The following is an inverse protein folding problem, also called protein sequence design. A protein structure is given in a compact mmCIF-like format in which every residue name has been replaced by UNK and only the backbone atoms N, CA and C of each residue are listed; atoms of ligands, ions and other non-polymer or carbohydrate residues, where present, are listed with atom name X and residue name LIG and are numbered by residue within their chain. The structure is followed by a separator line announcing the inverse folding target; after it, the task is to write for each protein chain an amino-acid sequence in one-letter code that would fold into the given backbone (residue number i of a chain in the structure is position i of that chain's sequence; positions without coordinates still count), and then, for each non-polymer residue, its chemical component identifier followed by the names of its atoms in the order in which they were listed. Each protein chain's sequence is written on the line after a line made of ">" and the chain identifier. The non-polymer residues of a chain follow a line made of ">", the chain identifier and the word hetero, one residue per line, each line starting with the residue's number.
data_IF_102460162419
#
_entry.id   IF_102460162419
#
_cell.length_a   1.000
_cell.length_b   1.000
_cell.length_c   1.000
_cell.angle_alpha   90.00
_cell.angle_beta   90.00
_cell.angle_gamma   90.00
#
_symmetry.space_group_name_H-M   'P 1'
#
loop_
_entity.id
_entity.type
_entity.pdbx_description
1 polymer ?
#
# COMPACT_ATOMS: atom_id res chain seq x y z
N UNK A 1 71.60 39.08 41.08
CA UNK A 1 69.79 39.19 40.60
C UNK A 1 69.84 38.51 39.38
N UNK A 2 69.40 37.43 39.89
CA UNK A 2 68.89 36.22 38.87
C UNK A 2 67.28 35.91 38.58
N UNK A 3 67.07 36.60 39.27
CA UNK A 3 64.99 36.13 40.26
C UNK A 3 64.23 36.67 38.81
N UNK A 4 64.15 37.64 37.80
CA UNK A 4 62.92 38.05 37.06
C UNK A 4 62.69 36.91 35.29
N UNK A 5 63.64 36.52 35.38
CA UNK A 5 64.37 35.54 34.14
C UNK A 5 63.02 34.20 34.15
N UNK A 6 62.77 33.80 35.34
CA UNK A 6 62.64 32.49 35.65
C UNK A 6 60.71 32.47 35.77
N UNK A 7 60.26 33.83 36.88
CA UNK A 7 59.43 33.84 36.82
C UNK A 7 58.33 34.44 35.22
N UNK A 8 58.82 34.95 34.46
CA UNK A 8 58.59 35.49 33.25
C UNK A 8 58.30 33.85 32.32
N UNK A 9 58.81 32.97 32.44
CA UNK A 9 59.15 31.99 31.60
C UNK A 9 58.20 31.06 32.28
N UNK A 10 57.45 31.19 33.61
CA UNK A 10 56.68 30.30 34.27
C UNK A 10 54.62 30.71 33.76
N UNK A 11 54.82 32.47 34.03
CA UNK A 11 53.67 32.91 33.42
C UNK A 11 53.72 32.81 31.89
N UNK A 12 54.52 32.33 31.26
CA UNK A 12 54.29 31.71 29.86
C UNK A 12 53.96 30.81 29.29
N UNK A 13 54.18 29.86 30.13
CA UNK A 13 54.05 28.39 30.30
C UNK A 13 52.88 28.15 30.66
N UNK A 14 52.17 29.20 31.33
CA UNK A 14 50.78 28.91 32.07
C UNK A 14 49.70 29.56 31.42
N UNK A 15 50.17 30.85 30.52
CA UNK A 15 49.14 31.29 29.51
C UNK A 15 48.85 30.33 28.18
N UNK A 16 49.82 29.71 27.99
CA UNK A 16 50.28 28.55 26.93
C UNK A 16 49.21 27.37 27.23
N UNK A 17 49.15 27.14 28.29
CA UNK A 17 48.22 26.03 28.69
C UNK A 17 47.03 26.61 29.00
N UNK A 18 46.77 27.67 29.09
CA UNK A 18 44.84 28.22 29.25
C UNK A 18 44.96 28.33 27.96
N UNK A 19 45.36 28.94 26.94
CA UNK A 19 45.24 29.24 25.76
C UNK A 19 44.71 27.28 25.33
N UNK A 20 45.40 26.41 24.80
CA UNK A 20 45.59 25.09 24.87
C UNK A 20 44.26 24.43 25.78
N UNK A 21 43.82 24.72 26.67
CA UNK A 21 42.16 24.45 27.28
C UNK A 21 41.39 25.55 26.47
N UNK A 22 41.35 26.52 26.09
CA UNK A 22 40.43 27.11 25.34
C UNK A 22 40.50 26.54 23.88
N UNK A 23 41.38 26.45 23.19
CA UNK A 23 41.21 25.74 22.16
C UNK A 23 40.36 24.43 21.81
N UNK A 24 40.87 23.62 23.02
CA UNK A 24 40.63 22.64 23.09
C UNK A 24 38.79 22.46 23.67
N UNK A 25 38.56 23.31 24.60
CA UNK A 25 37.10 22.86 24.77
C UNK A 25 36.05 24.39 23.69
N UNK A 26 36.59 24.72 22.53
CA UNK A 26 36.38 25.44 22.08
C UNK A 26 35.82 24.04 20.45
N UNK A 27 37.11 23.33 20.50
CA UNK A 27 37.31 22.02 19.45
C UNK A 27 35.94 21.31 19.78
N UNK A 28 35.68 20.73 20.99
CA UNK A 28 34.70 20.32 21.72
C UNK A 28 33.52 20.38 22.13
N UNK A 29 33.10 21.98 21.78
CA UNK A 29 31.78 22.62 21.66
C UNK A 29 31.52 22.38 20.13
N UNK A 30 32.16 22.62 19.30
CA UNK A 30 32.01 22.73 17.66
C UNK A 30 31.44 21.13 17.32
N UNK A 31 32.39 20.39 18.16
CA UNK A 31 32.05 18.95 17.98
C UNK A 31 31.01 18.45 18.51
N UNK A 32 30.93 18.95 19.58
CA UNK A 32 29.06 18.62 20.54
C UNK A 32 27.64 19.34 19.47
N UNK A 33 27.94 20.65 19.01
CA UNK A 33 26.64 20.76 18.31
C UNK A 33 26.69 20.29 16.60
N UNK A 34 27.53 20.09 16.36
CA UNK A 34 27.79 18.90 15.04
C UNK A 34 26.79 17.95 15.33
N UNK A 35 27.01 16.97 16.22
CA UNK A 35 26.88 15.68 16.84
C UNK A 35 25.00 15.90 17.07
N UNK A 36 24.64 17.11 17.56
CA UNK A 36 23.14 17.48 17.93
C UNK A 36 22.62 17.63 16.90
N UNK A 37 23.21 18.35 15.51
CA UNK A 37 22.46 19.05 14.13
C UNK A 37 22.23 17.69 13.37
N UNK A 38 22.67 16.97 13.49
CA UNK A 38 22.83 15.79 12.74
C UNK A 38 21.66 14.60 13.76
N UNK A 39 21.86 14.68 14.76
CA UNK A 39 20.49 13.81 15.20
C UNK A 39 19.71 14.02 15.14
N UNK A 40 19.63 15.23 15.12
CA UNK A 40 17.71 16.23 15.18
C UNK A 40 17.29 15.88 13.66
N UNK A 41 18.49 16.19 12.63
CA UNK A 41 18.23 16.22 11.18
C UNK A 41 17.70 14.46 10.99
N UNK A 42 18.36 13.51 11.16
CA UNK A 42 18.18 12.18 11.37
C UNK A 42 16.81 11.70 12.07
N UNK A 43 16.46 12.51 12.77
CA UNK A 43 15.31 11.97 13.37
C UNK A 43 14.13 12.60 12.57
N UNK A 44 14.07 14.21 12.05
CA UNK A 44 13.64 14.92 10.82
C UNK A 44 13.05 13.87 9.87
N UNK A 45 14.23 13.29 9.25
CA UNK A 45 14.36 12.30 7.94
C UNK A 45 13.33 10.99 8.13
N UNK A 46 13.11 10.48 9.65
CA UNK A 46 12.85 9.75 10.02
C UNK A 46 11.53 9.19 10.54
N UNK A 47 10.97 10.97 10.72
CA UNK A 47 9.82 10.99 10.51
C UNK A 47 8.83 11.41 9.48
N UNK A 48 9.74 12.03 8.31
CA UNK A 48 9.52 12.46 7.37
C UNK A 48 8.96 10.92 6.66
N UNK A 49 10.25 10.18 6.79
CA UNK A 49 9.78 8.55 6.13
C UNK A 49 8.66 7.24 6.68
N UNK A 50 8.50 8.29 7.92
CA UNK A 50 7.41 7.04 8.46
C UNK A 50 5.84 7.65 7.88
N UNK A 51 5.72 8.57 8.00
CA UNK A 51 4.58 9.31 7.53
C UNK A 51 4.34 9.28 5.69
N UNK A 52 5.32 9.21 5.22
CA UNK A 52 5.44 8.63 3.78
C UNK A 52 4.45 7.23 4.05
N UNK A 53 5.73 6.39 4.64
CA UNK A 53 4.83 5.00 4.47
C UNK A 53 3.65 4.85 5.36
N UNK A 54 3.04 5.64 5.54
CA UNK A 54 1.65 5.88 6.47
C UNK A 54 0.91 5.76 5.41
N UNK A 55 0.99 7.48 4.73
CA UNK A 55 0.20 7.62 3.42
C UNK A 55 0.00 6.67 2.74
N UNK A 56 0.98 5.54 1.92
CA UNK A 56 0.66 4.37 1.41
C UNK A 56 -0.70 3.71 1.42
N UNK A 57 -0.77 3.45 2.88
CA UNK A 57 -1.92 2.43 3.62
C UNK A 57 -2.85 3.07 3.18
N UNK A 58 -2.92 4.08 3.30
CA UNK A 58 -3.90 5.15 3.24
C UNK A 58 -4.69 5.15 1.57
N UNK A 59 -5.02 3.97 1.15
CA UNK A 59 -6.26 4.23 -0.13
C UNK A 59 -7.22 4.42 0.15
N UNK A 60 -7.95 5.62 0.03
CA UNK A 60 -9.79 5.85 0.03
C UNK A 60 -9.97 4.60 -1.14
N UNK A 61 -10.35 3.67 -1.01
CA UNK A 61 -11.62 2.81 -1.84
C UNK A 61 -12.39 4.03 -1.86
N UNK A 62 -12.89 4.86 -3.10
CA UNK A 62 -14.02 5.70 -2.71
C UNK A 62 -15.01 5.07 -2.98
N UNK A 63 -15.46 4.82 -1.67
CA UNK A 63 -17.15 4.40 -1.11
C UNK A 63 -18.00 5.59 -1.45
N UNK A 64 -18.31 5.91 -2.98
CA UNK A 64 -19.55 6.26 -3.39
C UNK A 64 -20.19 5.61 -3.62
N UNK A 65 -21.06 5.48 -2.28
CA UNK A 65 -22.39 5.05 -1.80
C UNK A 65 -23.49 5.13 -3.28
N UNK A 66 -23.42 4.52 -4.14
CA UNK A 66 -24.20 4.41 -5.33
C UNK A 66 -25.89 4.35 -4.75
N UNK A 67 -26.95 4.75 -5.18
CA UNK A 67 -28.33 4.91 -4.87
C UNK A 67 -28.16 2.92 -4.76
N UNK A 68 -28.92 2.07 -4.29
CA UNK A 68 -29.39 1.19 -4.88
C UNK A 68 -29.89 1.72 -5.77
N UNK A 69 -29.83 0.75 -7.25
CA UNK A 69 -30.34 0.75 -8.51
C UNK A 69 -29.79 -0.55 -9.13
N UNK A 70 -30.62 -0.95 -10.26
CA UNK A 70 -30.42 -1.97 -11.59
C UNK A 70 -28.91 -1.33 -11.85
N UNK A 71 -28.04 -2.68 -11.49
CA UNK A 71 -26.51 -2.81 -12.94
C UNK A 71 -27.75 -2.62 -14.30
N UNK A 72 -26.49 -2.22 -15.16
CA UNK A 72 -27.21 -2.45 -16.90
C UNK A 72 -25.78 -3.59 -17.27
N UNK A 73 -26.57 -4.33 -17.86
CA UNK A 73 -25.43 -5.36 -19.04
C UNK A 73 -24.18 -4.55 -19.42
N UNK A 74 -24.04 -3.36 -19.63
CA UNK A 74 -23.08 -2.54 -20.51
C UNK A 74 -21.88 -2.21 -18.89
N UNK A 75 -22.42 -1.54 -17.90
CA UNK A 75 -21.61 -1.53 -16.58
C UNK A 75 -21.33 -2.64 -16.11
N UNK A 76 -22.01 -3.94 -16.44
CA UNK A 76 -21.48 -5.42 -16.09
C UNK A 76 -19.93 -5.45 -17.03
N UNK A 77 -20.14 -5.12 -18.78
CA UNK A 77 -19.34 -5.43 -19.18
C UNK A 77 -17.61 -4.75 -19.24
N UNK A 78 -18.41 -3.10 -18.74
CA UNK A 78 -17.40 -2.38 -18.31
C UNK A 78 -16.41 -2.28 -17.38
N UNK A 79 -16.98 -3.30 -16.31
CA UNK A 79 -16.04 -3.15 -14.73
C UNK A 79 -15.33 -4.40 -15.35
N UNK A 80 -16.12 -5.81 -16.19
CA UNK A 80 -15.60 -6.95 -16.59
C UNK A 80 -13.98 -6.66 -17.38
N UNK A 81 -14.30 -5.82 -18.30
CA UNK A 81 -13.13 -5.08 -18.96
C UNK A 81 -12.03 -4.86 -17.94
N UNK A 82 -12.52 -3.50 -17.13
CA UNK A 82 -11.56 -3.27 -16.05
C UNK A 82 -11.06 -4.60 -14.96
N UNK A 83 -11.24 -5.01 -15.11
CA UNK A 83 -10.93 -6.73 -14.41
C UNK A 83 -9.99 -7.13 -15.14
N UNK A 84 -10.06 -7.56 -16.85
CA UNK A 84 -9.32 -8.18 -17.63
C UNK A 84 -8.03 -7.19 -18.04
N UNK A 85 -8.24 -5.86 -17.55
CA UNK A 85 -6.84 -4.89 -17.41
C UNK A 85 -6.22 -5.57 -16.37
N UNK A 86 -6.53 -4.91 -15.20
CA UNK A 86 -6.03 -5.54 -13.75
C UNK A 86 -5.46 -6.88 -13.98
N UNK A 87 -5.96 -7.92 -14.58
CA UNK A 87 -5.24 -9.60 -14.69
C UNK A 87 -3.83 -9.32 -15.45
N UNK A 88 -4.09 -8.21 -16.93
CA UNK A 88 -3.22 -8.33 -17.58
C UNK A 88 -1.83 -7.34 -16.88
N UNK A 89 -2.29 -7.01 -16.13
CA UNK A 89 -1.26 -6.32 -15.33
C UNK A 89 -0.33 -7.02 -14.48
N UNK A 90 -0.97 -8.06 -14.00
CA UNK A 90 -0.42 -8.80 -13.58
C UNK A 90 -0.50 -8.68 -11.81
N UNK A 91 -1.19 -7.94 -11.34
CA UNK A 91 -1.70 -7.96 -9.83
C UNK A 91 -2.91 -9.46 -9.29
N UNK A 92 -3.14 -10.03 -10.67
CA UNK A 92 -4.30 -11.18 -9.84
C UNK A 92 -2.60 -12.73 -9.82
N UNK A 93 -2.03 -12.52 -10.00
CA UNK A 93 -0.94 -13.41 -10.78
C UNK A 93 -0.66 -14.26 -11.63
N UNK A 94 0.18 -15.14 -11.36
CA UNK A 94 0.13 -15.69 -12.67
C UNK A 94 -0.54 -17.00 -13.26
N UNK A 95 -1.17 -18.14 -12.04
CA UNK A 95 -2.49 -18.45 -11.89
C UNK A 95 -3.56 -17.83 -13.26
N UNK A 96 -4.08 -16.76 -12.86
CA UNK A 96 -5.02 -15.97 -13.54
C UNK A 96 -4.21 -15.74 -15.49
N UNK A 97 -3.15 -16.22 -15.85
CA UNK A 97 -2.69 -15.98 -17.28
C UNK A 97 -2.55 -17.46 -17.83
N UNK A 98 -2.73 -18.51 -17.06
CA UNK A 98 -1.95 -19.73 -17.45
C UNK A 98 -3.52 -20.50 -18.64
N UNK A 99 -4.24 -19.64 -18.85
CA UNK A 99 -5.51 -20.57 -19.72
C UNK A 99 -6.36 -19.07 -19.89
N UNK A 100 -6.97 -19.34 -21.05
CA UNK A 100 -8.26 -18.50 -21.14
C UNK A 100 -9.08 -18.67 -20.38
N UNK A 101 -9.76 -19.87 -19.99
CA UNK A 101 -10.70 -20.35 -18.75
C UNK A 101 -9.83 -19.57 -17.66
N UNK A 102 -8.61 -19.84 -17.04
CA UNK A 102 -8.34 -19.05 -15.77
C UNK A 102 -8.32 -18.04 -15.87
N UNK A 103 -7.85 -16.82 -16.51
CA UNK A 103 -8.45 -15.63 -16.52
C UNK A 103 -9.86 -15.22 -16.64
N UNK A 104 -10.78 -16.33 -17.24
CA UNK A 104 -12.12 -15.82 -16.76
C UNK A 104 -12.85 -16.19 -15.48
N UNK A 105 -12.30 -17.44 -14.79
CA UNK A 105 -12.22 -17.46 -13.58
C UNK A 105 -12.02 -16.12 -13.13
N UNK A 106 -11.04 -16.42 -12.85
CA UNK A 106 -10.11 -14.59 -12.56
C UNK A 106 -10.94 -13.01 -12.61
N UNK A 107 -11.39 -12.92 -13.54
CA UNK A 107 -12.34 -11.79 -14.33
C UNK A 107 -13.91 -12.30 -13.31
N UNK A 108 -14.58 -13.18 -13.03
CA UNK A 108 -15.47 -13.21 -12.30
C UNK A 108 -15.51 -13.09 -11.12
N UNK A 109 -14.07 -13.50 -10.73
CA UNK A 109 -13.72 -13.08 -9.06
C UNK A 109 -14.01 -11.94 -8.92
N UNK A 110 -13.04 -10.92 -9.51
CA UNK A 110 -12.40 -9.57 -9.68
C UNK A 110 -14.35 -8.89 -9.79
N UNK A 111 -15.01 -9.28 -10.91
CA UNK A 111 -16.18 -8.82 -11.15
C UNK A 111 -17.13 -8.34 -10.20
N UNK A 112 -17.42 -9.87 -9.19
CA UNK A 112 -17.70 -9.67 -7.79
C UNK A 112 -17.41 -10.81 -6.90
N UNK A 113 -16.63 -10.80 -6.28
CA UNK A 113 -16.25 -11.96 -4.86
C UNK A 113 -17.48 -12.99 -4.34
N UNK A 114 -18.50 -11.97 -4.13
CA UNK A 114 -19.70 -12.46 -3.67
C UNK A 114 -20.50 -13.50 -4.17
N UNK A 115 -20.62 -13.12 -5.70
CA UNK A 115 -21.75 -13.88 -6.97
C UNK A 115 -20.33 -15.17 -7.16
N UNK A 116 -19.59 -14.28 -7.20
CA UNK A 116 -18.22 -15.77 -8.02
C UNK A 116 -18.51 -17.23 -6.52
N UNK A 117 -18.14 -16.54 -5.33
CA UNK A 117 -18.33 -17.26 -4.46
C UNK A 117 -19.78 -18.62 -4.19
N UNK A 118 -20.89 -17.42 -4.71
CA UNK A 118 -22.07 -18.38 -4.76
C UNK A 118 -22.42 -19.32 -6.38
N UNK A 119 -21.98 -19.06 -6.92
CA UNK A 119 -22.18 -19.83 -7.84
C UNK A 119 -20.76 -20.78 -8.71
N UNK A 120 -20.06 -20.07 -8.75
CA UNK A 120 -18.99 -20.76 -9.13
C UNK A 120 -17.45 -21.09 -8.22
N UNK A 121 -17.69 -20.91 -7.09
CA UNK A 121 -16.33 -21.46 -6.09
C UNK A 121 -16.00 -23.11 -5.98
N UNK A 122 -17.85 -23.34 -5.64
CA UNK A 122 -17.47 -25.02 -5.22
C UNK A 122 -17.20 -25.57 -7.04
N UNK A 123 -17.54 -25.17 -7.74
CA UNK A 123 -16.84 -25.55 -9.09
C UNK A 123 -16.73 -24.27 -10.36
N UNK A 124 -15.42 -24.43 -10.35
CA UNK A 124 -14.94 -22.94 -11.12
C UNK A 124 -14.95 -23.46 -13.01
N UNK A 125 -15.59 -22.84 -13.68
CA UNK A 125 -15.29 -22.64 -15.47
C UNK A 125 -14.26 -23.88 -15.47
N UNK A 126 -14.66 -25.07 -16.60
CA UNK A 126 -13.35 -26.17 -17.16
C UNK A 126 -13.58 -25.15 -18.69
N UNK A 127 -12.12 -25.72 -19.23
CA UNK A 127 -11.47 -25.77 -20.27
C UNK A 127 -12.70 -25.99 -21.22
N UNK A 128 -12.83 -25.36 -22.43
CA UNK A 128 -14.71 -25.62 -23.63
C UNK A 128 -15.86 -25.51 -22.31
N UNK A 129 -16.23 -25.27 -21.41
CA UNK A 129 -17.45 -25.67 -20.91
C UNK A 129 -18.42 -24.51 -21.56
N UNK A 130 -19.50 -24.74 -21.65
CA UNK A 130 -20.77 -24.30 -22.22
C UNK A 130 -22.17 -23.73 -21.39
N UNK A 131 -21.33 -22.95 -20.23
CA UNK A 131 -22.39 -22.52 -18.98
C UNK A 131 -23.31 -21.28 -19.12
N UNK A 132 -24.52 -21.81 -19.58
CA UNK A 132 -25.27 -21.38 -20.14
C UNK A 132 -26.20 -20.51 -18.64
N UNK A 133 -26.48 -21.63 -18.10
CA UNK A 133 -27.78 -21.95 -16.62
C UNK A 133 -26.24 -20.98 -15.76
N UNK A 134 -25.34 -21.19 -15.11
CA UNK A 134 -25.17 -20.75 -14.20
C UNK A 134 -24.23 -18.91 -14.58
N UNK A 135 -24.32 -18.87 -15.73
CA UNK A 135 -24.07 -17.21 -15.87
C UNK A 135 -25.20 -16.49 -16.10
N UNK A 136 -26.66 -16.95 -16.07
CA UNK A 136 -27.34 -16.39 -15.74
C UNK A 136 -28.24 -16.12 -14.37
N UNK A 137 -27.34 -17.14 -13.60
CA UNK A 137 -27.81 -16.87 -12.13
C UNK A 137 -26.32 -15.69 -11.84
N UNK A 138 -25.75 -15.46 -12.35
CA UNK A 138 -24.43 -15.16 -11.93
C UNK A 138 -24.70 -13.63 -12.28
N UNK A 139 -25.76 -13.32 -13.33
CA UNK A 139 -26.30 -11.78 -13.47
C UNK A 139 -26.87 -11.75 -12.99
N UNK A 140 -28.41 -12.53 -12.44
CA UNK A 140 -29.59 -12.04 -11.44
C UNK A 140 -28.77 -11.58 -10.38
N UNK A 141 -27.32 -12.66 -9.95
CA UNK A 141 -27.05 -12.61 -8.25
C UNK A 141 -26.46 -10.86 -8.41
N UNK A 142 -25.44 -10.51 -9.54
CA UNK A 142 -25.24 -8.94 -10.08
C UNK A 142 -26.51 -8.21 -9.58
N UNK A 143 -27.85 -7.99 -10.12
CA UNK A 143 -28.92 -7.53 -9.99
C UNK A 143 -29.00 -7.17 -8.64
N UNK A 144 -29.56 -8.10 -8.52
CA UNK A 144 -30.13 -8.45 -6.90
C UNK A 144 -29.21 -7.60 -6.11
N UNK A 145 -27.90 -7.92 -5.96
CA UNK A 145 -26.62 -7.37 -5.37
C UNK A 145 -26.72 -5.57 -5.38
N UNK A 146 -26.98 -5.52 -6.40
CA UNK A 146 -26.69 -3.48 -7.22
C UNK A 146 -28.33 -2.87 -6.41
N UNK A 147 -29.38 -3.75 -6.34
CA UNK A 147 -30.81 -3.08 -5.60
C UNK A 147 -30.53 -3.29 -3.98
N UNK A 148 -29.73 -4.20 -3.54
CA UNK A 148 -29.67 -4.69 -2.14
C UNK A 148 -30.66 -5.60 -1.59
N UNK A 149 -31.15 -6.25 -2.74
CA UNK A 149 -31.90 -7.43 -2.22
C UNK A 149 -31.03 -8.93 -2.02
N UNK A 150 -31.75 -9.94 -0.94
CA UNK A 150 -31.32 -10.70 -0.49
C UNK A 150 -30.54 -11.96 -1.60
N UNK A 151 -29.79 -12.70 -1.68
CA UNK A 151 -28.81 -13.74 -2.68
C UNK A 151 -29.53 -14.61 -2.22
N UNK A 152 -30.17 -15.23 -1.26
CA UNK A 152 -31.13 -16.44 -1.04
C UNK A 152 -31.65 -17.22 -2.32
N UNK A 153 -31.09 -18.36 -2.27
CA UNK A 153 -32.13 -18.92 -3.64
C UNK A 153 -32.13 -18.59 -5.14
N UNK A 154 -30.65 -18.11 -5.41
CA UNK A 154 -30.08 -17.88 -6.86
C UNK A 154 -29.88 -18.70 -7.07
N UNK A 155 -28.74 -19.54 -6.83
CA UNK A 155 -28.03 -21.07 -7.06
C UNK A 155 -29.28 -22.12 -7.43
N UNK A 156 -29.56 -22.18 -8.69
CA UNK A 156 -30.42 -23.37 -9.12
C UNK A 156 -31.56 -22.53 -9.34
N UNK A 157 -31.92 -21.38 -9.57
CA UNK A 157 -33.08 -20.82 -9.76
C UNK A 157 -33.35 -21.11 -11.28
N UNK A 158 -32.52 -21.43 -12.17
CA UNK A 158 -32.77 -21.22 -13.96
C UNK A 158 -32.43 -22.88 -13.80
N UNK A 159 -32.67 -23.52 -13.04
CA UNK A 159 -32.58 -25.18 -13.01
C UNK A 159 -34.16 -25.82 -14.03
N UNK A 160 -33.90 -25.68 -15.24
CA UNK A 160 -35.69 -26.30 -15.36
C UNK A 160 -36.03 -27.71 -15.88
#
# INVERSE_FOLDING_TARGET
>A
MLLPAIFHHEAYRSTLMELRKESQLHSSYHQAMAYHYFDEKSKLNSFLTLFFILLLFINPSSVFSKSPRPITDVEIRQIKNECYADIESGLWGQQCKISLTAKENCALKCLSPICYELIYESDPLEEGEKDLTRSQEYKYCMYKKSVGESLEGIKGAFDI
#
